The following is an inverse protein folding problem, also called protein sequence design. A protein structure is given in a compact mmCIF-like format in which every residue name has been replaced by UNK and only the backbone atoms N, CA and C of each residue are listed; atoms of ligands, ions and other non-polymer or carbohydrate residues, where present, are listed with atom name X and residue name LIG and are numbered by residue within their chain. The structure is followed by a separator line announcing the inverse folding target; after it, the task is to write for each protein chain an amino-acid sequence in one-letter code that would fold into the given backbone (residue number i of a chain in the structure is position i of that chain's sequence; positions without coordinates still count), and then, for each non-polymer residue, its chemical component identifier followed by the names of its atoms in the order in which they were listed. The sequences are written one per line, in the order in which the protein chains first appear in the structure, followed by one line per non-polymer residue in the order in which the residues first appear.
data_IF_586580945423
#
_entry.id   IF_586580945423
#
_cell.length_a   1.000
_cell.length_b   1.000
_cell.length_c   1.000
_cell.angle_alpha   90.00
_cell.angle_beta   90.00
_cell.angle_gamma   90.00
#
_symmetry.space_group_name_H-M   'P 1'
#
loop_
_entity.id
_entity.type
_entity.pdbx_description
1 polymer ?
#
# COMPACT_ATOMS: atom_id res chain seq x y z
N UNK A 1 -25.32 10.12 56.91
CA UNK A 1 -25.22 9.90 56.77
C UNK A 1 -24.77 9.96 55.25
N UNK A 2 -25.09 9.46 54.89
CA UNK A 2 -24.42 9.46 54.17
C UNK A 2 -23.80 9.01 53.09
N UNK A 3 -23.65 8.81 52.55
CA UNK A 3 -23.68 8.19 51.15
C UNK A 3 -23.32 8.42 50.36
N UNK A 4 -22.59 8.70 49.84
CA UNK A 4 -22.31 9.39 48.99
C UNK A 4 -22.52 8.63 47.52
N UNK A 5 -22.14 8.86 46.66
CA UNK A 5 -22.08 8.01 46.11
C UNK A 5 -21.45 8.47 45.26
N UNK A 6 -20.52 7.16 44.65
CA UNK A 6 -18.95 7.09 43.74
C UNK A 6 -19.51 7.04 42.10
N UNK A 7 -21.14 7.10 42.08
CA UNK A 7 -21.28 6.81 40.74
C UNK A 7 -20.67 7.55 39.19
N UNK A 8 -20.50 9.06 39.93
CA UNK A 8 -20.03 9.52 39.17
C UNK A 8 -18.88 9.45 38.08
N UNK A 9 -18.22 8.81 39.47
CA UNK A 9 -16.72 8.46 38.47
C UNK A 9 -16.96 7.31 37.75
N UNK A 10 -17.29 6.45 37.41
CA UNK A 10 -17.85 5.25 36.78
C UNK A 10 -18.09 6.13 35.13
N UNK A 11 -18.98 6.62 35.55
CA UNK A 11 -19.49 7.56 33.92
C UNK A 11 -18.51 7.92 33.20
N UNK A 12 -17.58 9.03 34.15
CA UNK A 12 -16.61 9.35 33.06
C UNK A 12 -15.25 8.42 33.05
N UNK A 13 -14.86 7.14 33.60
CA UNK A 13 -14.21 6.47 32.64
C UNK A 13 -14.38 5.93 31.27
N UNK A 14 -16.38 5.42 31.60
CA UNK A 14 -16.42 5.05 30.28
C UNK A 14 -16.27 5.80 28.69
N UNK A 15 -16.28 7.05 29.54
CA UNK A 15 -16.44 8.04 28.26
C UNK A 15 -15.15 8.02 27.57
N UNK A 16 -14.00 8.05 28.52
CA UNK A 16 -12.82 7.91 28.18
C UNK A 16 -12.10 6.83 27.08
N UNK A 17 -12.78 6.20 27.77
CA UNK A 17 -12.46 4.49 26.51
C UNK A 17 -13.05 4.77 25.28
N UNK A 18 -14.55 5.65 25.18
CA UNK A 18 -15.38 5.12 23.86
C UNK A 18 -14.47 6.47 22.73
N UNK A 19 -13.63 7.46 23.39
CA UNK A 19 -12.84 8.29 22.56
C UNK A 19 -11.63 7.57 22.01
N UNK A 20 -11.31 6.64 22.59
CA UNK A 20 -9.86 5.72 22.08
C UNK A 20 -9.91 4.82 20.89
N UNK A 21 -11.22 4.63 20.49
CA UNK A 21 -11.90 3.41 19.48
C UNK A 21 -11.42 4.88 18.10
N UNK A 22 -11.44 5.35 18.18
CA UNK A 22 -11.65 6.25 16.48
C UNK A 22 -10.70 5.65 15.94
N UNK A 23 -10.80 4.63 14.76
CA UNK A 23 -10.02 4.47 14.14
C UNK A 23 -9.15 4.92 12.52
N UNK A 24 -8.23 4.83 12.00
CA UNK A 24 -8.03 5.42 11.08
C UNK A 24 -8.50 4.94 10.02
N UNK A 25 -8.56 5.02 9.04
CA UNK A 25 -9.05 4.19 7.46
C UNK A 25 -7.97 4.22 6.64
N UNK A 26 -6.64 4.95 6.62
CA UNK A 26 -5.78 5.18 5.67
C UNK A 26 -5.18 3.97 5.34
N UNK A 27 -5.14 3.56 4.27
CA UNK A 27 -4.54 2.54 3.74
C UNK A 27 -3.31 2.75 3.94
N UNK A 28 -2.25 1.53 4.57
CA UNK A 28 -1.27 1.13 4.22
C UNK A 28 -0.28 0.28 3.85
N UNK A 29 0.46 0.20 3.29
CA UNK A 29 1.28 -1.28 2.23
C UNK A 29 1.76 -1.77 3.20
N UNK A 30 1.96 -3.18 3.32
CA UNK A 30 1.82 -4.11 4.54
C UNK A 30 2.99 -4.96 3.85
N UNK A 31 2.66 -5.27 2.16
CA UNK A 31 3.67 -6.42 1.90
C UNK A 31 3.76 -5.84 0.64
N UNK A 32 4.37 -6.38 -0.08
CA UNK A 32 4.85 -6.25 -1.84
C UNK A 32 5.59 -7.55 -2.02
N UNK A 33 5.03 -8.01 -3.46
CA UNK A 33 6.47 -9.40 -4.01
C UNK A 33 6.18 -8.49 -5.41
N UNK A 34 7.37 -8.39 -5.74
CA UNK A 34 8.69 -8.18 -4.93
C UNK A 34 8.95 -7.47 -3.95
N UNK A 35 9.66 -7.65 -3.11
CA UNK A 35 9.75 -6.95 -1.70
C UNK A 35 11.02 -5.73 -2.09
N UNK A 36 10.34 -4.83 -1.35
CA UNK A 36 11.08 -3.69 -1.28
C UNK A 36 12.98 -3.97 -1.21
N UNK A 37 13.81 -4.05 -2.25
CA UNK A 37 15.05 -4.35 -2.03
C UNK A 37 15.17 -5.51 -2.65
N UNK A 38 14.60 -6.16 -2.68
CA UNK A 38 14.51 -7.72 -3.48
C UNK A 38 15.29 -7.87 -5.13
N UNK A 39 16.17 -9.06 -4.92
CA UNK A 39 16.96 -9.04 -6.72
C UNK A 39 16.47 -10.52 -7.05
N UNK A 40 16.28 -10.84 -8.23
CA UNK A 40 16.14 -12.49 -8.63
C UNK A 40 15.53 -11.91 -9.97
N UNK A 41 14.88 -12.82 -10.67
CA UNK A 41 13.93 -13.16 -12.03
C UNK A 41 12.98 -12.28 -12.31
N UNK A 42 12.75 -12.01 -13.20
CA UNK A 42 11.48 -11.15 -13.66
C UNK A 42 10.11 -11.60 -12.90
N UNK A 43 9.89 -11.36 -12.42
CA UNK A 43 8.30 -11.17 -12.20
C UNK A 43 6.88 -11.24 -13.08
N UNK A 44 6.22 -12.12 -12.90
CA UNK A 44 4.73 -12.06 -14.42
C UNK A 44 4.10 -11.24 -13.90
N UNK A 45 3.97 -11.05 -12.17
CA UNK A 45 3.40 -9.72 -11.67
C UNK A 45 3.73 -9.54 -10.52
N UNK A 46 3.06 -7.92 -10.24
CA UNK A 46 3.67 -7.16 -8.82
C UNK A 46 2.67 -7.10 -8.33
N UNK A 47 2.73 -7.36 -6.58
CA UNK A 47 1.36 -7.56 -5.98
C UNK A 47 1.82 -6.34 -4.91
N UNK A 48 0.90 -5.84 -4.45
CA UNK A 48 0.86 -4.95 -3.23
C UNK A 48 -0.37 -4.77 -2.35
N UNK A 49 0.12 -5.29 -1.28
CA UNK A 49 -1.34 -6.18 0.00
C UNK A 49 -1.20 -4.63 1.01
N UNK A 50 -2.38 -3.97 1.16
CA UNK A 50 -2.72 -2.78 2.10
C UNK A 50 -3.57 -3.63 2.88
N UNK A 51 -3.81 -2.66 3.82
CA UNK A 51 -4.27 -2.81 5.34
C UNK A 51 -5.52 -2.04 5.39
N UNK A 52 -6.43 -1.87 4.34
CA UNK A 52 -7.23 -1.44 4.10
C UNK A 52 -8.31 -1.92 2.82
N UNK A 53 -9.42 -2.16 2.39
CA UNK A 53 -9.94 -2.39 1.15
C UNK A 53 -9.74 -1.24 0.30
N UNK A 54 -9.30 -1.24 -1.28
CA UNK A 54 -9.06 -0.02 -1.61
C UNK A 54 -10.24 0.44 -2.84
N UNK A 55 -10.30 1.29 -2.86
CA UNK A 55 -11.06 1.99 -3.91
C UNK A 55 -10.81 1.83 -5.51
N UNK A 56 -10.99 0.91 -6.32
CA UNK A 56 -9.82 0.78 -7.21
C UNK A 56 -10.07 2.17 -8.38
N UNK A 57 -10.95 2.46 -8.36
CA UNK A 57 -11.06 3.82 -9.36
C UNK A 57 -9.92 4.92 -9.29
N UNK A 58 -10.28 4.86 -8.15
CA UNK A 58 -8.73 5.93 -7.61
C UNK A 58 -7.46 5.49 -7.46
N UNK A 59 -7.05 4.59 -7.18
CA UNK A 59 -5.92 3.88 -6.89
C UNK A 59 -5.12 3.44 -7.89
N UNK A 60 -4.27 3.31 -7.71
CA UNK A 60 -3.59 2.69 -8.96
C UNK A 60 -1.99 3.10 -8.89
N UNK A 61 -0.99 2.71 -10.30
CA UNK A 61 0.55 2.76 -9.69
C UNK A 61 1.11 3.00 -11.25
N UNK A 62 2.61 3.27 -11.34
CA UNK A 62 3.00 3.19 -12.62
C UNK A 62 4.18 2.30 -12.27
N UNK A 63 4.97 1.91 -13.15
CA UNK A 63 6.23 0.84 -13.09
C UNK A 63 6.97 1.65 -14.05
N UNK A 64 8.50 2.09 -13.68
CA UNK A 64 9.20 2.51 -14.47
C UNK A 64 10.47 2.22 -14.28
N UNK A 65 11.16 1.80 -15.28
CA UNK A 65 12.72 0.97 -15.03
C UNK A 65 13.49 2.45 -14.64
N UNK A 66 14.24 2.59 -13.58
CA UNK A 66 15.40 3.97 -13.00
C UNK A 66 16.83 3.17 -13.04
N UNK A 67 17.01 1.90 -13.75
CA UNK A 67 18.62 1.22 -14.33
C UNK A 67 18.80 0.38 -14.85
N UNK A 68 19.55 0.14 -16.01
CA UNK A 68 20.04 -1.13 -16.66
C UNK A 68 21.01 -1.26 -17.08
N UNK A 69 21.28 -2.35 -17.20
CA UNK A 69 22.94 -2.65 -16.73
C UNK A 69 23.64 -2.10 -15.78
N UNK A 70 23.40 -1.82 -14.52
CA UNK A 70 23.98 -0.98 -13.76
C UNK A 70 24.10 0.44 -13.96
N UNK A 71 23.36 1.27 -14.75
CA UNK A 71 23.88 2.31 -14.98
C UNK A 71 22.15 3.30 -14.95
N UNK A 72 22.18 3.98 -14.10
CA UNK A 72 21.45 5.00 -13.49
C UNK A 72 21.00 5.70 -15.14
N UNK A 73 19.49 6.09 -15.33
CA UNK A 73 19.09 6.72 -16.21
C UNK A 73 17.71 7.54 -15.99
N UNK A 74 17.36 8.47 -16.64
CA UNK A 74 15.82 8.59 -15.95
C UNK A 74 14.92 7.93 -15.86
N UNK A 75 13.70 7.57 -15.01
CA UNK A 75 12.81 6.94 -14.92
C UNK A 75 12.31 6.13 -16.37
N UNK A 76 11.93 5.36 -16.97
CA UNK A 76 11.16 4.91 -17.94
C UNK A 76 10.11 4.04 -17.43
N UNK A 77 8.74 4.60 -18.25
CA UNK A 77 7.79 4.32 -17.78
C UNK A 77 7.59 2.48 -18.94
N UNK A 78 7.16 1.43 -17.94
CA UNK A 78 7.51 0.41 -18.20
C UNK A 78 5.70 -0.13 -18.27
N UNK A 79 5.38 -0.94 -19.54
CA UNK A 79 4.23 -0.59 -19.54
C UNK A 79 3.43 -1.93 -19.03
N UNK A 80 2.35 -1.52 -18.18
CA UNK A 80 1.63 -2.67 -17.31
C UNK A 80 0.33 -2.31 -16.89
N UNK A 81 -0.34 -3.44 -16.84
CA UNK A 81 -1.47 -3.19 -16.25
C UNK A 81 -1.96 -3.66 -15.21
N UNK A 82 -2.84 -2.43 -14.44
CA UNK A 82 -3.05 -2.12 -13.05
C UNK A 82 -4.12 -2.85 -12.66
N UNK A 83 -4.75 -3.47 -11.52
CA UNK A 83 -5.90 -4.14 -11.46
C UNK A 83 -6.38 -4.92 -10.15
N UNK A 84 -7.53 -4.85 -9.63
CA UNK A 84 -7.38 -5.40 -8.48
C UNK A 84 -7.02 -7.20 -8.05
N UNK A 85 -6.45 -7.64 -7.05
CA UNK A 85 -6.26 -8.89 -6.96
C UNK A 85 -7.24 -9.54 -6.15
N UNK A 86 -7.29 -10.99 -6.02
CA UNK A 86 -7.70 -11.78 -5.34
C UNK A 86 -9.28 -11.02 -3.89
N UNK A 87 -8.57 -10.15 -3.18
CA UNK A 87 -9.15 -9.67 -2.31
C UNK A 87 -9.30 -7.98 -2.23
N UNK A 88 -10.14 -7.70 -1.90
CA UNK A 88 -9.85 -5.97 -2.10
C UNK A 88 -8.99 -5.10 -1.72
N UNK A 89 -7.81 -5.67 -0.90
CA UNK A 89 -6.93 -5.07 0.19
C UNK A 89 -5.67 -5.12 -1.21
N UNK A 90 -5.54 -5.94 -2.41
CA UNK A 90 -4.32 -6.34 -3.19
C UNK A 90 -4.34 -5.00 -4.26
N UNK A 91 -3.33 -4.96 -4.76
CA UNK A 91 -3.30 -4.83 -5.98
C UNK A 91 -2.59 -5.13 -7.23
N UNK A 92 -2.57 -5.54 -8.49
CA UNK A 92 -1.84 -6.46 -9.07
C UNK A 92 -1.44 -5.16 -10.29
N UNK A 93 0.13 -5.39 -10.36
CA UNK A 93 0.46 -4.74 -11.43
C UNK A 93 1.22 -6.16 -12.08
N UNK A 94 0.45 -6.10 -13.57
CA UNK A 94 1.11 -6.89 -14.74
C UNK A 94 2.06 -6.33 -15.51
N UNK A 95 2.80 -6.24 -15.74
CA UNK A 95 3.89 -6.23 -17.31
C UNK A 95 3.14 -6.59 -18.33
N UNK A 96 3.12 -5.83 -19.50
CA UNK A 96 2.68 -6.59 -20.35
C UNK A 96 3.99 -7.06 -21.33
N UNK A 97 4.99 -6.95 -21.06
CA UNK A 97 5.78 -8.18 -21.35
C UNK A 97 6.87 -8.47 -20.13
N UNK A 98 7.76 -9.52 -20.70
CA UNK A 98 8.70 -9.91 -19.77
C UNK A 98 9.01 -8.63 -19.41
N UNK A 99 10.15 -8.56 -17.97
CA UNK A 99 10.44 -7.39 -17.48
C UNK A 99 12.31 -7.77 -18.25
N UNK A 100 13.10 -6.88 -18.42
CA UNK A 100 14.59 -7.36 -18.37
C UNK A 100 15.38 -7.10 -17.79
N UNK A 101 16.52 -7.21 -17.27
CA UNK A 101 17.25 -6.87 -16.32
C UNK A 101 17.54 -5.52 -15.99
N UNK A 102 17.45 -4.99 -14.71
CA UNK A 102 17.51 -3.76 -14.40
C UNK A 102 17.05 -3.47 -13.07
N UNK A 103 17.06 -2.13 -12.36
CA UNK A 103 16.26 -1.69 -11.33
C UNK A 103 14.64 -1.13 -11.80
N UNK A 104 13.43 -1.61 -11.04
CA UNK A 104 12.50 -1.00 -11.52
C UNK A 104 11.91 -0.39 -10.29
N UNK A 105 10.81 0.60 -9.95
CA UNK A 105 10.29 1.40 -9.22
C UNK A 105 8.69 1.40 -9.80
N UNK A 106 7.99 0.90 -8.65
CA UNK A 106 6.54 0.95 -8.69
C UNK A 106 6.34 1.57 -7.33
N UNK A 107 5.80 3.24 -8.55
CA UNK A 107 5.43 4.41 -7.77
C UNK A 107 3.44 4.24 -7.63
N UNK A 108 3.37 4.09 -6.41
CA UNK A 108 1.98 3.99 -5.73
C UNK A 108 0.71 4.39 -5.41
N UNK A 109 -0.54 4.49 -5.50
CA UNK A 109 -1.21 5.51 -5.12
C UNK A 109 -2.33 4.73 -4.84
N UNK A 110 -2.64 4.45 -3.33
CA UNK A 110 -4.11 3.88 -2.75
C UNK A 110 -5.02 4.74 -2.04
N UNK A 111 -6.32 4.17 -2.18
CA UNK A 111 -7.26 5.49 -1.90
C UNK A 111 -8.17 4.33 -1.02
N UNK A 112 -8.49 4.42 -0.21
CA UNK A 112 -9.90 3.34 0.76
C UNK A 112 -11.05 4.26 0.89
N UNK A 113 -11.93 4.11 2.06
CA UNK A 113 -13.11 4.58 2.54
C UNK A 113 -12.69 5.68 2.97
N UNK A 114 -11.46 6.57 3.36
CA UNK A 114 -12.04 7.48 3.88
C UNK A 114 -11.34 8.28 2.80
N UNK A 115 -11.12 8.56 1.76
CA UNK A 115 -11.17 9.47 0.19
C UNK A 115 -9.62 9.82 0.24
N UNK A 116 -8.61 9.58 1.22
CA UNK A 116 -7.59 10.66 1.50
C UNK A 116 -6.43 9.92 0.71
N UNK A 117 -5.82 10.34 -0.42
CA UNK A 117 -4.75 9.16 -1.30
C UNK A 117 -4.05 9.15 -0.48
N UNK A 118 -2.96 7.62 -0.60
CA UNK A 118 -1.84 8.06 0.57
C UNK A 118 -0.99 6.81 -1.07
N UNK A 119 0.31 7.72 -0.80
CA UNK A 119 1.45 7.09 -2.42
C UNK A 119 2.19 6.83 -1.81
N UNK A 120 3.44 6.18 -2.38
CA UNK A 120 4.76 5.39 -1.85
C UNK A 120 5.18 4.76 -3.08
N UNK A 121 6.36 3.98 -2.68
CA UNK A 121 7.23 3.30 -3.87
C UNK A 121 7.76 1.69 -3.61
N UNK A 122 8.29 1.07 -3.86
CA UNK A 122 8.62 -0.04 -3.91
C UNK A 122 9.59 -0.38 -4.98
N UNK A 123 11.36 -0.56 -4.79
CA UNK A 123 12.11 -0.64 -5.72
C UNK A 123 12.27 -2.02 -5.63
N UNK A 124 12.80 -3.00 -6.80
CA UNK A 124 13.21 -3.96 -6.88
C UNK A 124 14.19 -4.62 -8.11
N UNK A 125 14.95 -5.29 -7.75
CA UNK A 125 16.04 -5.66 -9.20
C UNK A 125 15.98 -7.11 -9.84
N UNK A 126 15.54 -7.06 -11.08
CA UNK A 126 15.72 -7.65 -12.11
C UNK A 126 17.18 -8.18 -12.22
N UNK A 127 17.38 -9.62 -12.44
CA UNK A 127 18.79 -9.97 -12.89
C UNK A 127 18.80 -10.90 -14.16
#
# INVERSE_FOLDING_TARGET
MRIIKPTAVVIALLSGLLMSTLAQAHPKLLASTPAEGAEGAPPDKIELHFSENLVTQFSGAKLLMTEMAGMAHAPMPVKAKVSGGSDPKTMLITPTAPLVAGTYKVEWRAVSSDTHPITGNVTFKVK
#
